data_IF_866422153642
#
_entry.id   IF_866422153642
#
_cell.length_a   1.000
_cell.length_b   1.000
_cell.length_c   1.000
_cell.angle_alpha   90.00
_cell.angle_beta   90.00
_cell.angle_gamma   90.00
#
_symmetry.space_group_name_H-M   'P 1'
#
loop_
_entity.id
_entity.type
_entity.pdbx_description
1 polymer ?
2 non-polymer ?
3 non-polymer ?
4 non-polymer ?
5 non-polymer ?
6 non-polymer ?
7 water ?
#
# COMPACT_ATOMS: atom_id res chain seq x y z
N UNK A 3 -16.29 -27.52 -5.05
CA UNK A 3 -16.12 -26.60 -3.93
C UNK A 3 -14.66 -26.21 -3.75
N UNK A 4 -13.77 -27.08 -4.22
CA UNK A 4 -12.33 -26.98 -4.02
C UNK A 4 -11.69 -26.65 -5.36
N UNK A 5 -11.61 -25.35 -5.66
CA UNK A 5 -11.49 -24.83 -7.02
C UNK A 5 -10.06 -24.96 -7.57
N UNK A 6 -9.98 -24.98 -8.91
CA UNK A 6 -8.74 -25.12 -9.64
C UNK A 6 -8.42 -23.83 -10.41
N UNK A 7 -7.14 -23.45 -10.41
CA UNK A 7 -6.66 -22.31 -11.19
C UNK A 7 -5.52 -22.79 -12.07
N UNK A 8 -5.53 -22.33 -13.32
CA UNK A 8 -4.60 -22.83 -14.34
C UNK A 8 -3.65 -21.74 -14.78
N UNK A 9 -2.43 -22.14 -15.11
CA UNK A 9 -1.47 -21.27 -15.77
C UNK A 9 -1.43 -21.71 -17.24
N UNK A 10 -1.70 -20.76 -18.14
CA UNK A 10 -1.86 -21.08 -19.55
C UNK A 10 -0.56 -20.93 -20.34
N UNK A 11 0.56 -20.65 -19.66
CA UNK A 11 1.86 -20.63 -20.31
C UNK A 11 2.70 -21.84 -19.99
N UNK A 12 2.55 -22.41 -18.79
CA UNK A 12 3.28 -23.59 -18.36
C UNK A 12 2.42 -24.84 -18.21
N UNK A 13 1.09 -24.68 -18.16
CA UNK A 13 0.11 -25.73 -17.91
C UNK A 13 0.09 -26.20 -16.46
N UNK A 14 0.65 -25.43 -15.52
CA UNK A 14 0.56 -25.80 -14.12
C UNK A 14 -0.86 -25.57 -13.63
N UNK A 15 -1.36 -26.49 -12.80
CA UNK A 15 -2.66 -26.36 -12.14
C UNK A 15 -2.45 -26.40 -10.63
N UNK A 16 -3.17 -25.54 -9.92
CA UNK A 16 -3.14 -25.51 -8.47
C UNK A 16 -4.57 -25.58 -7.93
N UNK A 17 -4.72 -26.21 -6.79
CA UNK A 17 -6.02 -26.40 -6.15
C UNK A 17 -6.13 -25.49 -4.94
N UNK A 18 -7.21 -24.70 -4.90
CA UNK A 18 -7.43 -23.71 -3.86
C UNK A 18 -8.50 -24.23 -2.90
N UNK A 19 -8.11 -24.46 -1.65
CA UNK A 19 -9.05 -24.71 -0.57
C UNK A 19 -9.12 -23.57 0.43
N UNK A 20 -8.18 -22.62 0.37
CA UNK A 20 -8.15 -21.53 1.34
C UNK A 20 -9.37 -20.63 1.22
N UNK A 21 -9.95 -20.53 0.02
CA UNK A 21 -11.13 -19.70 -0.16
C UNK A 21 -12.28 -20.13 0.74
N UNK A 22 -12.29 -21.39 1.19
CA UNK A 22 -13.32 -21.84 2.12
C UNK A 22 -13.31 -21.01 3.40
N UNK A 23 -12.12 -20.65 3.88
CA UNK A 23 -11.97 -19.88 5.10
C UNK A 23 -12.41 -18.43 4.94
N UNK A 24 -12.72 -17.99 3.72
CA UNK A 24 -13.04 -16.59 3.48
C UNK A 24 -14.30 -16.17 4.21
N UNK A 25 -14.29 -14.95 4.73
CA UNK A 25 -15.39 -14.40 5.50
C UNK A 25 -16.05 -13.20 4.83
N UNK A 26 -15.27 -12.19 4.45
CA UNK A 26 -15.82 -10.99 3.85
C UNK A 26 -16.40 -11.28 2.46
N UNK A 27 -17.11 -10.29 1.94
CA UNK A 27 -17.74 -10.36 0.63
C UNK A 27 -16.94 -9.56 -0.40
N UNK A 28 -17.17 -9.86 -1.68
CA UNK A 28 -16.32 -9.36 -2.75
C UNK A 28 -16.93 -8.22 -3.55
N UNK A 29 -18.26 -8.13 -3.64
CA UNK A 29 -18.94 -7.25 -4.55
C UNK A 29 -19.59 -7.97 -5.71
N UNK A 30 -19.01 -9.07 -6.16
CA UNK A 30 -19.59 -9.83 -7.25
C UNK A 30 -20.79 -10.65 -6.77
N UNK A 31 -21.67 -10.99 -7.70
CA UNK A 31 -22.75 -11.93 -7.46
C UNK A 31 -22.71 -13.01 -8.52
N UNK A 32 -23.63 -13.98 -8.41
CA UNK A 32 -23.72 -15.03 -9.41
C UNK A 32 -23.99 -14.48 -10.80
N UNK A 33 -24.54 -13.26 -10.89
CA UNK A 33 -24.97 -12.67 -12.15
C UNK A 33 -24.19 -11.42 -12.54
N UNK A 34 -23.17 -11.02 -11.76
CA UNK A 34 -22.40 -9.84 -12.12
C UNK A 34 -21.03 -9.91 -11.45
N UNK A 35 -20.01 -9.60 -12.23
CA UNK A 35 -18.64 -9.58 -11.76
C UNK A 35 -18.17 -8.14 -11.74
N UNK A 36 -17.71 -7.68 -10.57
CA UNK A 36 -17.21 -6.32 -10.38
C UNK A 36 -15.71 -6.31 -10.15
N UNK A 37 -15.02 -7.29 -10.70
CA UNK A 37 -13.58 -7.40 -10.57
C UNK A 37 -12.78 -6.20 -11.06
N UNK A 38 -13.39 -5.29 -11.83
CA UNK A 38 -12.68 -4.10 -12.27
C UNK A 38 -13.11 -2.83 -11.56
N UNK A 39 -13.98 -2.92 -10.55
CA UNK A 39 -14.35 -1.76 -9.73
C UNK A 39 -13.22 -1.48 -8.73
N UNK A 40 -12.77 -0.22 -8.68
CA UNK A 40 -11.58 0.11 -7.90
C UNK A 40 -11.84 0.02 -6.40
N UNK A 41 -12.95 0.59 -5.94
CA UNK A 41 -13.25 0.67 -4.50
C UNK A 41 -14.69 0.25 -4.25
N UNK A 42 -14.99 -1.04 -4.31
CA UNK A 42 -16.33 -1.51 -3.94
C UNK A 42 -16.56 -1.30 -2.44
N UNK A 43 -17.85 -1.27 -2.06
CA UNK A 43 -18.22 -0.99 -0.67
C UNK A 43 -17.50 -1.91 0.31
N UNK A 44 -17.28 -3.17 -0.09
CA UNK A 44 -16.69 -4.15 0.82
C UNK A 44 -15.24 -3.83 1.15
N UNK A 45 -14.52 -3.19 0.22
CA UNK A 45 -13.12 -2.87 0.43
C UNK A 45 -12.90 -1.56 1.19
N UNK A 46 -13.96 -0.94 1.70
CA UNK A 46 -13.87 0.30 2.46
C UNK A 46 -14.42 0.08 3.87
N UNK A 47 -13.97 0.91 4.81
CA UNK A 47 -14.45 0.84 6.18
C UNK A 47 -15.06 2.17 6.62
N UNK A 52 -18.14 1.07 11.42
CA UNK A 52 -18.24 1.22 12.88
C UNK A 52 -18.83 -0.06 13.50
N UNK A 53 -18.16 -0.61 14.50
CA UNK A 53 -18.49 -1.90 15.09
C UNK A 53 -19.01 -1.74 16.51
N UNK A 54 -19.78 -2.75 16.94
CA UNK A 54 -20.39 -2.80 18.27
C UNK A 54 -19.83 -3.99 19.05
N UNK A 55 -20.12 -4.01 20.35
CA UNK A 55 -19.47 -4.97 21.26
C UNK A 55 -19.93 -6.40 21.00
N UNK A 56 -21.17 -6.60 20.55
CA UNK A 56 -21.68 -7.95 20.34
C UNK A 56 -20.90 -8.68 19.26
N UNK A 57 -20.61 -7.99 18.15
CA UNK A 57 -19.92 -8.60 17.03
C UNK A 57 -18.44 -8.87 17.31
N UNK A 58 -17.91 -8.40 18.43
CA UNK A 58 -16.46 -8.36 18.61
C UNK A 58 -15.87 -9.69 19.02
N UNK A 59 -16.59 -10.52 19.80
CA UNK A 59 -15.94 -11.74 20.27
C UNK A 59 -15.77 -12.80 19.19
N UNK A 60 -16.76 -13.11 18.34
CA UNK A 60 -16.47 -14.08 17.26
C UNK A 60 -15.28 -13.68 16.41
N UNK A 61 -15.12 -12.39 16.14
CA UNK A 61 -13.96 -11.92 15.38
C UNK A 61 -12.68 -12.08 16.18
N UNK A 62 -12.74 -11.86 17.50
CA UNK A 62 -11.58 -12.13 18.35
C UNK A 62 -11.29 -13.63 18.41
N UNK A 63 -12.32 -14.42 18.71
CA UNK A 63 -12.17 -15.87 18.76
C UNK A 63 -11.59 -16.42 17.46
N UNK A 64 -12.19 -16.03 16.33
CA UNK A 64 -11.69 -16.45 15.03
C UNK A 64 -10.22 -16.09 14.87
N UNK A 65 -9.83 -14.88 15.24
CA UNK A 65 -8.44 -14.46 15.08
C UNK A 65 -7.52 -15.20 16.03
N UNK A 66 -7.93 -15.33 17.31
CA UNK A 66 -7.11 -16.05 18.28
C UNK A 66 -6.90 -17.49 17.86
N UNK A 67 -7.93 -18.11 17.29
CA UNK A 67 -7.82 -19.48 16.80
C UNK A 67 -6.82 -19.60 15.65
N UNK A 68 -6.73 -18.57 14.80
CA UNK A 68 -5.70 -18.56 13.77
C UNK A 68 -4.31 -18.49 14.39
N UNK A 69 -4.14 -17.65 15.41
CA UNK A 69 -2.81 -17.37 15.94
C UNK A 69 -2.27 -18.55 16.73
N UNK A 70 -3.12 -19.23 17.49
CA UNK A 70 -2.67 -20.37 18.27
C UNK A 70 -2.55 -21.63 17.42
N UNK A 71 -3.41 -21.76 16.41
CA UNK A 71 -3.23 -22.81 15.42
C UNK A 71 -2.16 -22.46 14.40
N UNK A 72 -1.37 -21.44 14.74
CA UNK A 72 -0.20 -21.02 13.98
C UNK A 72 1.10 -21.40 14.67
N UNK A 73 1.24 -21.05 15.95
CA UNK A 73 2.42 -21.44 16.73
C UNK A 73 2.19 -22.84 17.30
N UNK A 74 1.39 -23.63 16.57
CA UNK A 74 1.01 -25.00 16.91
C UNK A 74 0.77 -25.19 18.41
N UNK A 75 -0.21 -24.43 18.90
CA UNK A 75 -0.69 -24.51 20.27
C UNK A 75 -2.20 -24.31 20.31
N UNK A 76 -2.89 -24.95 19.36
CA UNK A 76 -4.32 -24.79 19.17
C UNK A 76 -5.10 -25.55 20.24
N UNK A 77 -6.17 -24.94 20.73
CA UNK A 77 -7.11 -25.57 21.64
C UNK A 77 -6.60 -25.87 23.03
N UNK A 78 -5.32 -25.61 23.32
CA UNK A 78 -4.73 -25.98 24.59
C UNK A 78 -5.10 -24.97 25.66
N UNK A 79 -4.46 -25.08 26.83
CA UNK A 79 -4.77 -24.20 27.96
C UNK A 79 -4.36 -22.77 27.67
N UNK A 80 -3.17 -22.56 27.12
CA UNK A 80 -2.72 -21.21 26.78
C UNK A 80 -3.69 -20.56 25.80
N UNK A 81 -4.25 -21.35 24.88
CA UNK A 81 -5.27 -20.81 23.98
C UNK A 81 -6.57 -20.53 24.74
N UNK A 82 -7.06 -21.52 25.49
CA UNK A 82 -8.37 -21.39 26.12
C UNK A 82 -8.41 -20.25 27.14
N UNK A 83 -7.32 -20.06 27.90
CA UNK A 83 -7.33 -18.98 28.87
C UNK A 83 -7.27 -17.61 28.22
N UNK A 84 -6.53 -17.50 27.10
CA UNK A 84 -6.56 -16.26 26.32
C UNK A 84 -7.91 -16.05 25.67
N UNK A 85 -8.56 -17.14 25.26
CA UNK A 85 -9.93 -17.05 24.76
C UNK A 85 -10.85 -16.45 25.82
N UNK A 86 -10.80 -16.99 27.03
CA UNK A 86 -11.65 -16.49 28.11
C UNK A 86 -11.20 -15.11 28.58
N UNK A 87 -9.89 -14.86 28.56
CA UNK A 87 -9.37 -13.58 29.00
C UNK A 87 -9.88 -12.44 28.11
N UNK A 88 -9.84 -12.63 26.78
CA UNK A 88 -10.37 -11.62 25.88
C UNK A 88 -11.88 -11.54 26.00
N UNK A 89 -12.55 -12.69 26.11
CA UNK A 89 -13.99 -12.71 26.35
C UNK A 89 -14.36 -11.80 27.52
N UNK A 90 -13.76 -12.05 28.68
CA UNK A 90 -14.04 -11.25 29.86
C UNK A 90 -13.78 -9.77 29.62
N UNK A 91 -12.70 -9.44 28.89
CA UNK A 91 -12.35 -8.03 28.68
C UNK A 91 -13.27 -7.37 27.66
N UNK A 92 -13.86 -8.13 26.73
CA UNK A 92 -14.85 -7.55 25.84
C UNK A 92 -16.14 -7.26 26.61
N UNK A 93 -16.52 -8.16 27.53
CA UNK A 93 -17.63 -7.84 28.43
C UNK A 93 -17.32 -6.60 29.25
N UNK A 94 -16.11 -6.53 29.82
CA UNK A 94 -15.76 -5.46 30.74
C UNK A 94 -15.64 -4.11 30.02
N UNK A 95 -14.97 -4.10 28.87
CA UNK A 95 -14.59 -2.86 28.20
C UNK A 95 -15.35 -2.58 26.91
N UNK A 96 -16.05 -3.58 26.35
CA UNK A 96 -16.63 -3.52 25.01
C UNK A 96 -15.56 -3.33 23.94
N UNK A 97 -14.36 -3.81 24.23
CA UNK A 97 -13.22 -3.85 23.31
C UNK A 97 -12.14 -4.71 23.98
N UNK A 98 -10.94 -4.72 23.41
CA UNK A 98 -9.83 -5.45 24.01
C UNK A 98 -8.52 -4.96 23.38
N UNK A 99 -7.42 -5.51 23.88
CA UNK A 99 -6.09 -5.11 23.45
C UNK A 99 -5.31 -6.36 23.06
N UNK A 100 -4.57 -6.25 21.95
CA UNK A 100 -3.76 -7.35 21.45
C UNK A 100 -2.43 -7.43 22.18
N UNK A 101 -1.96 -8.66 22.41
CA UNK A 101 -0.57 -8.86 22.82
C UNK A 101 0.37 -8.41 21.72
N UNK A 102 1.60 -8.02 22.09
CA UNK A 102 2.56 -7.59 21.08
C UNK A 102 2.80 -8.67 20.03
N UNK A 103 2.84 -9.94 20.44
CA UNK A 103 3.03 -10.99 19.45
C UNK A 103 1.81 -11.15 18.55
N UNK A 104 0.61 -10.90 19.06
CA UNK A 104 -0.58 -10.99 18.24
C UNK A 104 -0.65 -9.85 17.24
N UNK A 105 -0.17 -8.67 17.64
CA UNK A 105 -0.11 -7.54 16.73
C UNK A 105 0.82 -7.81 15.55
N UNK A 106 2.01 -8.37 15.84
CA UNK A 106 2.99 -8.65 14.78
C UNK A 106 2.45 -9.71 13.83
N UNK A 107 1.75 -10.71 14.37
CA UNK A 107 1.14 -11.73 13.53
C UNK A 107 0.03 -11.12 12.68
N UNK A 108 -0.91 -10.41 13.31
CA UNK A 108 -2.01 -9.83 12.57
C UNK A 108 -1.56 -8.89 11.46
N UNK A 109 -0.52 -8.10 11.70
CA UNK A 109 -0.06 -7.18 10.66
C UNK A 109 0.63 -7.92 9.52
N UNK A 110 1.42 -8.95 9.83
CA UNK A 110 2.04 -9.71 8.75
C UNK A 110 0.99 -10.42 7.90
N UNK A 111 -0.11 -10.86 8.52
CA UNK A 111 -1.12 -11.59 7.77
C UNK A 111 -2.08 -10.67 7.03
N UNK A 112 -2.26 -9.43 7.48
CA UNK A 112 -2.93 -8.42 6.65
C UNK A 112 -2.21 -8.24 5.32
N UNK A 113 -0.89 -8.02 5.38
CA UNK A 113 -0.09 -7.94 4.15
C UNK A 113 -0.17 -9.23 3.34
N UNK A 114 -0.02 -10.38 4.02
CA UNK A 114 -0.11 -11.67 3.34
C UNK A 114 -1.42 -11.82 2.58
N UNK A 115 -2.51 -11.32 3.15
CA UNK A 115 -3.84 -11.45 2.57
C UNK A 115 -4.18 -10.37 1.55
N UNK A 116 -3.28 -9.43 1.29
CA UNK A 116 -3.55 -8.31 0.38
C UNK A 116 -3.53 -8.80 -1.08
N UNK A 117 -4.70 -9.07 -1.64
CA UNK A 117 -4.75 -9.75 -2.94
C UNK A 117 -4.24 -8.90 -4.11
N UNK A 118 -4.18 -7.59 -3.95
CA UNK A 118 -3.72 -6.65 -4.96
C UNK A 118 -2.21 -6.38 -4.90
N UNK A 119 -1.48 -6.97 -3.95
CA UNK A 119 -0.06 -6.71 -3.75
C UNK A 119 0.78 -7.82 -4.36
N UNK A 120 1.57 -7.47 -5.37
CA UNK A 120 2.45 -8.42 -6.05
C UNK A 120 3.74 -8.68 -5.28
N UNK A 121 3.97 -7.97 -4.19
CA UNK A 121 5.18 -8.06 -3.38
C UNK A 121 5.17 -9.06 -2.25
N UNK A 122 4.11 -9.85 -2.09
CA UNK A 122 3.91 -10.58 -0.84
C UNK A 122 4.88 -11.72 -0.61
N UNK A 123 5.76 -12.06 -1.56
CA UNK A 123 6.75 -13.08 -1.25
C UNK A 123 7.56 -12.68 -0.01
N UNK A 124 7.51 -11.41 0.36
CA UNK A 124 8.26 -10.85 1.49
C UNK A 124 7.44 -10.75 2.78
N UNK A 125 6.21 -11.30 2.80
CA UNK A 125 5.24 -10.92 3.83
C UNK A 125 5.72 -11.22 5.24
N UNK A 126 6.53 -12.27 5.42
CA UNK A 126 6.97 -12.63 6.77
C UNK A 126 8.13 -11.76 7.26
N UNK A 127 8.85 -11.10 6.35
CA UNK A 127 9.91 -10.16 6.73
C UNK A 127 9.32 -8.74 6.75
N UNK A 128 8.62 -8.47 7.85
CA UNK A 128 7.99 -7.17 8.09
C UNK A 128 8.34 -6.72 9.51
N UNK A 129 8.88 -5.52 9.61
CA UNK A 129 9.24 -4.95 10.91
C UNK A 129 8.05 -4.16 11.43
N UNK A 130 7.63 -4.47 12.65
CA UNK A 130 6.38 -3.95 13.20
C UNK A 130 6.75 -3.03 14.34
N UNK A 131 6.31 -1.78 14.24
CA UNK A 131 6.60 -0.75 15.24
C UNK A 131 5.33 -0.45 16.01
N UNK A 132 5.33 -0.74 17.30
CA UNK A 132 4.15 -0.59 18.15
C UNK A 132 4.11 0.85 18.65
N UNK A 133 3.13 1.63 18.16
CA UNK A 133 2.95 3.01 18.56
C UNK A 133 1.63 3.23 19.27
N UNK A 134 1.12 2.18 19.93
CA UNK A 134 -0.17 2.28 20.59
C UNK A 134 -0.11 3.09 21.89
N UNK A 135 1.08 3.49 22.35
CA UNK A 135 1.22 4.37 23.51
C UNK A 135 1.28 5.85 23.14
N UNK A 136 1.04 6.17 21.87
CA UNK A 136 1.15 7.53 21.37
C UNK A 136 -0.11 8.32 21.72
N UNK A 137 0.07 9.59 22.12
CA UNK A 137 -1.05 10.43 22.54
C UNK A 137 -1.18 11.76 21.82
N UNK A 138 -0.15 12.22 21.10
CA UNK A 138 -0.15 13.57 20.56
C UNK A 138 0.34 13.52 19.12
N UNK A 139 0.06 14.61 18.39
CA UNK A 139 0.51 14.63 17.00
C UNK A 139 2.01 14.79 16.90
N UNK A 140 2.64 15.42 17.89
CA UNK A 140 4.11 15.44 17.94
C UNK A 140 4.66 14.04 18.14
N UNK A 141 4.05 13.27 19.05
CA UNK A 141 4.41 11.87 19.18
C UNK A 141 4.34 11.12 17.87
N UNK A 142 3.26 11.33 17.11
CA UNK A 142 3.10 10.67 15.80
C UNK A 142 4.24 11.04 14.86
N UNK A 143 4.52 12.34 14.73
CA UNK A 143 5.63 12.78 13.89
C UNK A 143 6.91 12.04 14.26
N UNK A 144 7.19 11.94 15.56
CA UNK A 144 8.42 11.30 16.02
C UNK A 144 8.45 9.82 15.61
N UNK A 145 7.35 9.09 15.85
CA UNK A 145 7.26 7.71 15.41
C UNK A 145 7.38 7.59 13.89
N UNK A 146 6.76 8.51 13.15
CA UNK A 146 6.80 8.42 11.69
C UNK A 146 8.22 8.69 11.18
N UNK A 147 8.94 9.61 11.84
CA UNK A 147 10.33 9.86 11.45
C UNK A 147 11.17 8.62 11.67
N UNK A 148 10.96 7.93 12.79
CA UNK A 148 11.78 6.75 13.07
C UNK A 148 11.48 5.63 12.09
N UNK A 149 10.21 5.52 11.67
CA UNK A 149 9.83 4.59 10.61
C UNK A 149 10.55 4.92 9.30
N UNK A 150 10.49 6.19 8.86
CA UNK A 150 11.15 6.56 7.61
C UNK A 150 12.65 6.25 7.68
N UNK A 151 13.30 6.58 8.80
CA UNK A 151 14.73 6.32 8.88
C UNK A 151 15.01 4.82 8.85
N UNK A 152 14.25 4.04 9.61
CA UNK A 152 14.49 2.60 9.63
C UNK A 152 14.24 2.00 8.26
N UNK A 153 13.08 2.27 7.68
CA UNK A 153 12.71 1.59 6.44
C UNK A 153 13.64 1.97 5.29
N UNK A 154 14.16 3.20 5.31
CA UNK A 154 15.03 3.62 4.22
C UNK A 154 16.40 2.95 4.30
N UNK A 155 17.01 2.91 5.48
CA UNK A 155 18.26 2.18 5.68
C UNK A 155 19.31 2.57 4.63
N UNK A 156 19.38 3.88 4.36
CA UNK A 156 20.36 4.47 3.45
C UNK A 156 20.33 3.81 2.07
N UNK A 157 19.13 3.42 1.64
CA UNK A 157 18.94 2.82 0.34
C UNK A 157 18.78 1.31 0.38
N UNK A 158 19.14 0.65 1.47
CA UNK A 158 18.88 -0.78 1.57
C UNK A 158 17.51 -1.00 2.22
N UNK A 159 16.47 -0.69 1.44
CA UNK A 159 15.13 -0.54 1.98
C UNK A 159 14.67 -1.80 2.70
N UNK A 160 14.00 -1.58 3.83
CA UNK A 160 13.46 -2.61 4.70
C UNK A 160 11.98 -2.34 4.89
N UNK A 161 11.19 -3.41 4.84
CA UNK A 161 9.75 -3.29 4.99
C UNK A 161 9.39 -3.07 6.44
N UNK A 162 8.42 -2.19 6.69
CA UNK A 162 8.04 -1.85 8.07
C UNK A 162 6.61 -1.32 8.11
N UNK A 163 5.99 -1.39 9.29
CA UNK A 163 4.69 -0.76 9.53
C UNK A 163 4.67 -0.20 10.95
N UNK A 164 4.10 1.00 11.11
CA UNK A 164 3.90 1.61 12.42
C UNK A 164 2.41 1.69 12.72
N UNK A 165 2.02 1.31 13.94
CA UNK A 165 0.62 1.06 14.27
C UNK A 165 0.24 1.95 15.44
N UNK A 166 -0.62 2.94 15.19
CA UNK A 166 -1.07 3.88 16.20
C UNK A 166 -2.28 3.34 16.94
N UNK A 167 -2.69 3.99 18.04
CA UNK A 167 -3.84 3.46 18.80
C UNK A 167 -5.04 3.12 17.95
N UNK A 168 -5.70 2.02 18.31
CA UNK A 168 -6.88 1.56 17.60
C UNK A 168 -8.08 2.49 17.84
N UNK A 169 -8.98 2.53 16.86
CA UNK A 169 -10.25 3.21 17.03
C UNK A 169 -10.97 2.69 18.27
N UNK A 170 -11.63 3.60 18.99
CA UNK A 170 -12.47 3.21 20.13
C UNK A 170 -13.90 3.63 19.85
N UNK A 171 -14.24 4.88 20.19
CA UNK A 171 -15.59 5.36 19.96
C UNK A 171 -15.83 5.76 18.51
N UNK A 172 -14.79 6.21 17.80
CA UNK A 172 -14.96 6.67 16.44
C UNK A 172 -14.69 8.16 16.28
N UNK A 173 -15.14 8.97 17.23
CA UNK A 173 -14.86 10.40 17.19
C UNK A 173 -13.47 10.73 17.70
N UNK A 174 -12.81 9.79 18.36
CA UNK A 174 -11.40 9.90 18.70
C UNK A 174 -10.64 8.95 17.77
N UNK A 175 -9.95 9.51 16.78
CA UNK A 175 -9.34 8.71 15.74
C UNK A 175 -7.96 9.26 15.41
N UNK A 176 -6.95 8.41 15.49
CA UNK A 176 -5.63 8.74 14.96
C UNK A 176 -5.66 8.59 13.45
N UNK A 177 -5.23 9.63 12.74
CA UNK A 177 -5.24 9.60 11.28
C UNK A 177 -4.02 10.32 10.72
N UNK A 178 -3.39 9.71 9.72
CA UNK A 178 -2.44 10.41 8.87
C UNK A 178 -3.19 10.92 7.65
N UNK A 179 -3.32 12.25 7.53
CA UNK A 179 -4.13 12.81 6.45
C UNK A 179 -3.47 12.66 5.08
N UNK A 180 -2.14 12.58 5.03
CA UNK A 180 -1.44 12.30 3.78
C UNK A 180 -1.81 10.91 3.28
N UNK A 181 -1.87 10.75 1.96
CA UNK A 181 -2.12 9.41 1.42
C UNK A 181 -0.85 8.57 1.39
N UNK A 182 0.30 9.21 1.22
CA UNK A 182 1.59 8.56 1.43
C UNK A 182 2.45 9.49 2.27
N UNK A 183 3.37 8.90 3.03
CA UNK A 183 4.24 9.68 3.90
C UNK A 183 5.06 10.69 3.12
N UNK A 184 5.54 10.30 1.95
CA UNK A 184 6.33 11.16 1.07
C UNK A 184 5.62 11.28 -0.27
N UNK A 185 5.13 12.47 -0.60
CA UNK A 185 4.55 12.75 -1.91
C UNK A 185 4.92 14.17 -2.32
N UNK A 186 4.85 14.43 -3.62
CA UNK A 186 5.17 15.75 -4.16
C UNK A 186 3.91 16.59 -4.26
N UNK A 187 4.08 17.90 -4.10
CA UNK A 187 2.95 18.81 -4.05
C UNK A 187 2.35 19.04 -5.44
N UNK A 188 1.07 19.36 -5.45
CA UNK A 188 0.37 19.68 -6.69
C UNK A 188 -0.13 21.10 -6.73
N UNK A 189 0.41 21.89 -7.65
CA UNK A 189 0.05 23.29 -7.79
C UNK A 189 -0.64 23.52 -9.12
N UNK A 190 -1.84 24.09 -9.08
CA UNK A 190 -2.58 24.46 -10.26
C UNK A 190 -2.25 25.90 -10.63
N UNK A 191 -1.96 26.14 -11.90
CA UNK A 191 -1.50 27.44 -12.38
C UNK A 191 -2.68 28.39 -12.55
N UNK A 192 -2.41 29.69 -12.73
CA UNK A 192 -3.52 30.62 -13.01
C UNK A 192 -4.18 30.39 -14.35
N UNK A 193 -3.47 29.81 -15.32
CA UNK A 193 -4.09 29.54 -16.61
C UNK A 193 -4.90 28.24 -16.57
N UNK A 194 -4.43 27.24 -15.83
CA UNK A 194 -5.17 26.01 -15.69
C UNK A 194 -4.32 24.75 -15.56
N UNK A 195 -3.12 24.77 -16.12
CA UNK A 195 -2.24 23.61 -16.10
C UNK A 195 -1.75 23.36 -14.66
N UNK A 196 -0.84 22.40 -14.50
CA UNK A 196 -0.45 21.95 -13.17
C UNK A 196 1.05 21.69 -13.11
N UNK A 197 1.69 22.23 -12.07
CA UNK A 197 3.07 21.89 -11.73
C UNK A 197 3.07 20.91 -10.56
N UNK A 198 4.04 20.00 -10.57
CA UNK A 198 4.10 18.96 -9.57
C UNK A 198 3.17 17.81 -9.87
N UNK A 199 2.53 17.27 -8.83
CA UNK A 199 1.70 16.08 -8.96
C UNK A 199 0.23 16.48 -8.94
N UNK A 200 -0.50 16.40 -10.06
CA UNK A 200 -1.92 16.79 -10.03
C UNK A 200 -2.76 15.97 -9.07
N UNK A 201 -2.33 14.75 -8.70
CA UNK A 201 -3.08 13.95 -7.75
C UNK A 201 -3.25 14.66 -6.41
N UNK A 202 -2.29 15.47 -6.01
CA UNK A 202 -2.25 16.06 -4.68
C UNK A 202 -2.64 17.52 -4.66
N UNK A 203 -3.15 18.03 -5.78
CA UNK A 203 -3.62 19.42 -5.87
C UNK A 203 -4.57 19.73 -4.72
N UNK A 204 -5.46 18.79 -4.40
CA UNK A 204 -6.44 19.02 -3.35
C UNK A 204 -5.78 18.99 -1.97
N UNK A 205 -4.91 18.00 -1.74
CA UNK A 205 -4.21 17.90 -0.47
C UNK A 205 -3.27 19.08 -0.27
N UNK A 206 -2.56 19.48 -1.33
CA UNK A 206 -1.69 20.66 -1.24
C UNK A 206 -2.46 21.90 -0.78
N UNK A 207 -3.71 22.04 -1.23
CA UNK A 207 -4.51 23.19 -0.82
C UNK A 207 -4.86 23.13 0.66
N UNK A 208 -5.09 21.92 1.18
CA UNK A 208 -5.40 21.79 2.60
C UNK A 208 -4.20 22.17 3.46
N UNK A 209 -2.99 21.85 2.99
CA UNK A 209 -1.79 22.20 3.76
C UNK A 209 -1.53 23.71 3.74
N UNK A 210 -1.69 24.35 2.58
CA UNK A 210 -1.59 25.82 2.54
C UNK A 210 -2.71 26.43 3.38
N UNK A 211 -3.88 25.79 3.37
CA UNK A 211 -5.00 26.25 4.18
C UNK A 211 -4.65 26.23 5.67
N UNK A 212 -3.79 25.32 6.09
CA UNK A 212 -3.44 25.16 7.50
C UNK A 212 -2.11 25.80 7.86
N UNK A 213 -1.44 26.47 6.93
CA UNK A 213 -0.25 27.23 7.27
C UNK A 213 1.01 26.92 6.50
N UNK A 214 0.98 25.89 5.65
CA UNK A 214 2.17 25.52 4.90
C UNK A 214 2.53 26.61 3.90
N UNK A 215 3.80 27.01 3.91
CA UNK A 215 4.32 27.95 2.92
C UNK A 215 4.93 27.13 1.78
N UNK A 216 4.28 27.16 0.63
CA UNK A 216 4.63 26.28 -0.47
C UNK A 216 5.83 26.83 -1.23
N UNK A 217 6.89 26.04 -1.44
CA UNK A 217 7.99 26.50 -2.31
C UNK A 217 7.62 26.51 -3.79
N UNK A 218 6.34 26.24 -4.08
CA UNK A 218 5.75 26.19 -5.42
C UNK A 218 6.73 25.85 -6.53
N UNK A 219 7.36 24.68 -6.42
CA UNK A 219 8.11 24.13 -7.53
C UNK A 219 7.47 22.84 -7.99
N UNK A 220 8.26 21.96 -8.60
CA UNK A 220 7.74 20.67 -9.07
C UNK A 220 7.76 19.65 -7.94
N UNK A 221 8.96 19.20 -7.56
CA UNK A 221 9.10 18.09 -6.63
C UNK A 221 9.32 18.60 -5.20
N UNK A 222 8.29 19.26 -4.68
CA UNK A 222 8.28 19.77 -3.31
C UNK A 222 7.68 18.72 -2.40
N UNK A 223 8.51 18.16 -1.50
CA UNK A 223 8.00 17.15 -0.56
C UNK A 223 6.97 17.81 0.35
N UNK A 224 5.81 17.16 0.49
CA UNK A 224 4.72 17.71 1.27
C UNK A 224 4.98 17.55 2.78
N UNK A 225 4.45 18.45 3.60
CA UNK A 225 4.50 18.26 5.04
C UNK A 225 3.55 17.13 5.43
N UNK A 226 3.69 16.68 6.68
CA UNK A 226 2.78 15.70 7.24
C UNK A 226 1.64 16.40 7.96
N UNK A 227 0.43 15.87 7.80
CA UNK A 227 -0.75 16.37 8.51
C UNK A 227 -1.21 15.26 9.44
N UNK A 228 -0.91 15.39 10.73
CA UNK A 228 -1.15 14.31 11.68
C UNK A 228 -2.23 14.70 12.68
N UNK A 229 -3.19 13.79 12.86
CA UNK A 229 -4.37 13.98 13.68
C UNK A 229 -4.34 12.93 14.79
N UNK A 230 -4.40 13.37 16.04
CA UNK A 230 -4.24 12.49 17.19
C UNK A 230 -5.50 12.54 18.05
N UNK A 231 -6.02 11.35 18.39
CA UNK A 231 -7.16 11.16 19.29
C UNK A 231 -8.34 12.06 18.92
N UNK A 232 -8.52 12.29 17.62
CA UNK A 232 -9.61 13.09 17.12
C UNK A 232 -9.35 14.59 17.07
N UNK A 233 -8.24 15.06 17.64
CA UNK A 233 -7.96 16.49 17.61
C UNK A 233 -7.68 16.96 16.18
N UNK A 234 -7.64 18.27 16.00
CA UNK A 234 -7.39 18.81 14.67
C UNK A 234 -5.93 18.54 14.27
N UNK A 235 -5.67 18.29 13.00
CA UNK A 235 -4.32 17.86 12.59
C UNK A 235 -3.36 19.04 12.50
N UNK A 236 -2.07 18.71 12.62
CA UNK A 236 -1.00 19.69 12.71
C UNK A 236 0.07 19.36 11.68
N UNK A 237 0.75 20.40 11.18
CA UNK A 237 1.74 20.25 10.13
C UNK A 237 3.14 20.02 10.70
N UNK A 238 3.88 19.10 10.10
CA UNK A 238 5.29 18.85 10.43
C UNK A 238 6.04 18.52 9.15
N UNK A 239 7.26 19.02 9.04
CA UNK A 239 8.11 18.81 7.86
C UNK A 239 9.10 17.70 8.14
N UNK A 240 9.10 16.68 7.28
CA UNK A 240 10.06 15.59 7.49
C UNK A 240 11.47 16.12 7.26
N UNK A 241 12.40 15.93 8.21
CA UNK A 241 13.76 16.45 8.03
C UNK A 241 14.33 15.99 6.71
N UNK A 242 14.69 16.92 5.83
CA UNK A 242 15.01 16.54 4.45
C UNK A 242 16.11 15.52 4.32
N UNK A 243 17.04 15.43 5.27
CA UNK A 243 18.07 14.38 5.22
C UNK A 243 17.48 12.99 5.40
N UNK A 244 16.23 12.88 5.87
CA UNK A 244 15.54 11.60 5.96
C UNK A 244 14.78 11.23 4.69
N UNK A 245 14.61 12.15 3.74
CA UNK A 245 13.88 11.87 2.50
C UNK A 245 14.88 11.58 1.40
N UNK A 246 15.07 10.29 1.11
CA UNK A 246 16.00 9.86 0.07
C UNK A 246 15.35 10.00 -1.31
N UNK A 247 16.00 10.73 -2.20
CA UNK A 247 15.52 10.93 -3.56
C UNK A 247 16.59 10.48 -4.56
N UNK A 248 16.11 10.03 -5.72
CA UNK A 248 16.93 9.46 -6.79
C UNK A 248 16.73 10.35 -8.01
N UNK A 249 17.78 11.01 -8.51
CA UNK A 249 17.66 11.74 -9.78
C UNK A 249 17.67 10.77 -10.95
N UNK A 250 16.77 10.98 -11.90
CA UNK A 250 16.51 10.02 -12.97
C UNK A 250 17.35 10.38 -14.19
N UNK A 251 18.25 9.47 -14.57
CA UNK A 251 19.06 9.60 -15.76
C UNK A 251 18.98 8.29 -16.54
N UNK A 252 19.24 8.38 -17.91
CA UNK A 252 19.21 7.22 -18.79
C UNK A 252 20.64 6.73 -19.05
N UNK A 253 20.83 5.43 -19.29
CA UNK A 253 22.17 4.91 -19.56
C UNK A 253 22.63 5.03 -21.01
N UNK A 254 21.80 5.56 -21.91
CA UNK A 254 22.23 5.85 -23.26
C UNK A 254 22.07 7.34 -23.56
N UNK A 255 20.89 7.87 -23.30
CA UNK A 255 20.51 9.22 -23.72
C UNK A 255 20.99 10.23 -22.69
N UNK A 256 21.96 11.06 -23.06
CA UNK A 256 22.46 12.07 -22.15
C UNK A 256 21.57 13.29 -22.06
N UNK A 257 20.60 13.46 -22.98
CA UNK A 257 19.60 14.50 -22.76
C UNK A 257 18.65 14.13 -21.63
N UNK A 258 18.64 12.87 -21.21
CA UNK A 258 17.67 12.42 -20.22
C UNK A 258 17.89 13.10 -18.88
N UNK A 259 19.14 13.44 -18.55
CA UNK A 259 19.38 14.14 -17.29
C UNK A 259 18.70 15.50 -17.27
N UNK A 260 18.73 16.22 -18.39
CA UNK A 260 18.19 17.58 -18.40
C UNK A 260 16.67 17.58 -18.34
N UNK A 261 16.03 16.43 -18.52
CA UNK A 261 14.60 16.32 -18.28
C UNK A 261 14.21 16.82 -16.89
N UNK A 262 15.12 16.69 -15.94
CA UNK A 262 14.90 17.21 -14.60
C UNK A 262 13.98 16.39 -13.74
N UNK A 263 14.01 15.07 -13.88
CA UNK A 263 13.16 14.18 -13.12
C UNK A 263 13.89 13.58 -11.92
N UNK A 264 13.13 13.38 -10.85
CA UNK A 264 13.56 12.61 -9.69
C UNK A 264 12.33 12.02 -9.03
N UNK A 265 12.54 10.98 -8.25
CA UNK A 265 11.48 10.41 -7.44
C UNK A 265 12.02 10.15 -6.04
N UNK A 266 11.13 9.80 -5.13
CA UNK A 266 11.54 9.43 -3.78
C UNK A 266 11.70 7.91 -3.69
N UNK A 267 12.57 7.49 -2.77
CA UNK A 267 12.87 6.07 -2.69
C UNK A 267 11.81 5.25 -1.97
N UNK A 268 11.11 5.85 -1.00
CA UNK A 268 10.30 5.09 -0.04
C UNK A 268 8.83 5.16 -0.39
N UNK A 269 8.19 4.07 -0.89
CA UNK A 269 6.73 4.05 -1.00
C UNK A 269 6.10 3.63 0.31
N UNK A 270 5.32 4.53 0.91
CA UNK A 270 4.86 4.37 2.29
C UNK A 270 3.40 4.84 2.36
N UNK A 271 2.46 3.88 2.34
CA UNK A 271 1.05 4.20 2.27
C UNK A 271 0.51 4.48 3.66
N UNK A 272 -0.20 5.60 3.81
CA UNK A 272 -0.60 6.01 5.15
C UNK A 272 -2.09 6.25 5.35
N UNK A 273 -2.93 6.03 4.33
CA UNK A 273 -4.35 6.37 4.43
C UNK A 273 -5.26 5.16 4.59
N UNK A 274 -4.71 3.96 4.73
CA UNK A 274 -5.53 2.77 4.81
C UNK A 274 -5.74 2.35 6.27
N UNK A 275 -6.52 1.29 6.46
CA UNK A 275 -6.98 0.86 7.76
C UNK A 275 -6.57 -0.60 7.95
N UNK A 276 -5.95 -0.91 9.09
CA UNK A 276 -5.54 -2.27 9.42
C UNK A 276 -6.59 -2.89 10.34
N UNK A 277 -7.17 -4.02 9.93
CA UNK A 277 -8.17 -4.71 10.72
C UNK A 277 -7.63 -6.03 11.25
N UNK A 278 -7.71 -6.22 12.58
CA UNK A 278 -7.15 -7.39 13.26
C UNK A 278 -8.16 -7.83 14.31
N UNK A 279 -8.63 -9.07 14.19
CA UNK A 279 -9.59 -9.61 15.15
C UNK A 279 -10.68 -8.64 15.54
N UNK A 280 -11.25 -7.95 14.56
CA UNK A 280 -12.31 -7.01 14.81
C UNK A 280 -11.86 -5.62 15.23
N UNK A 281 -10.62 -5.44 15.64
CA UNK A 281 -10.13 -4.13 16.00
C UNK A 281 -9.72 -3.35 14.75
N UNK A 282 -9.86 -2.03 14.81
CA UNK A 282 -9.64 -1.16 13.67
C UNK A 282 -8.55 -0.15 14.00
N UNK A 283 -7.47 -0.16 13.21
CA UNK A 283 -6.34 0.75 13.37
C UNK A 283 -6.35 1.75 12.22
N UNK A 284 -6.87 2.94 12.47
CA UNK A 284 -7.14 3.91 11.41
C UNK A 284 -5.88 4.58 10.88
N UNK A 285 -4.76 4.43 11.57
CA UNK A 285 -3.50 5.04 11.16
C UNK A 285 -2.45 3.96 11.31
N UNK A 286 -1.95 3.46 10.18
CA UNK A 286 -1.03 2.34 10.15
C UNK A 286 -0.07 2.45 8.96
N UNK A 287 0.75 3.52 8.89
CA UNK A 287 1.62 3.70 7.72
C UNK A 287 2.51 2.47 7.50
N UNK A 288 2.52 1.96 6.27
CA UNK A 288 3.37 0.82 5.94
C UNK A 288 4.14 1.14 4.68
N UNK A 289 5.38 0.65 4.61
CA UNK A 289 6.24 0.94 3.48
C UNK A 289 6.97 -0.30 2.99
N UNK A 290 7.29 -0.31 1.70
CA UNK A 290 8.13 -1.34 1.11
C UNK A 290 9.22 -0.76 0.22
N UNK A 291 9.34 -1.30 -0.99
CA UNK A 291 10.17 -0.67 -2.02
C UNK A 291 9.40 -0.70 -3.33
N UNK A 292 9.85 0.11 -4.27
CA UNK A 292 9.09 0.31 -5.49
C UNK A 292 9.31 -0.81 -6.49
N UNK A 293 8.24 -1.17 -7.20
CA UNK A 293 8.39 -1.78 -8.51
C UNK A 293 8.48 -0.65 -9.52
N UNK A 294 9.38 -0.81 -10.50
CA UNK A 294 9.73 0.31 -11.37
C UNK A 294 8.54 0.94 -12.06
N UNK A 295 7.60 0.10 -12.53
CA UNK A 295 6.47 0.60 -13.31
C UNK A 295 5.57 1.55 -12.52
N UNK A 296 5.57 1.47 -11.18
CA UNK A 296 4.75 2.40 -10.42
C UNK A 296 5.16 3.83 -10.69
N UNK A 297 6.47 4.09 -10.72
CA UNK A 297 7.01 5.41 -11.06
C UNK A 297 6.97 5.64 -12.56
N UNK A 298 7.56 4.73 -13.32
CA UNK A 298 7.82 4.99 -14.73
C UNK A 298 6.58 5.00 -15.62
N UNK A 299 5.56 4.24 -15.25
CA UNK A 299 4.36 4.16 -16.09
C UNK A 299 3.26 5.02 -15.48
N UNK A 300 2.83 4.68 -14.27
CA UNK A 300 1.72 5.38 -13.66
C UNK A 300 2.11 6.79 -13.20
N UNK A 301 3.17 6.91 -12.38
CA UNK A 301 3.51 8.23 -11.86
C UNK A 301 3.91 9.19 -12.97
N UNK A 302 4.72 8.73 -13.92
CA UNK A 302 5.26 9.63 -14.94
C UNK A 302 4.37 9.76 -16.17
N UNK A 303 3.56 8.74 -16.50
CA UNK A 303 2.89 8.72 -17.79
C UNK A 303 1.37 8.69 -17.74
N UNK A 304 0.76 8.48 -16.57
CA UNK A 304 -0.68 8.69 -16.45
C UNK A 304 -1.04 10.08 -16.97
N UNK A 305 -2.19 10.17 -17.64
CA UNK A 305 -2.61 11.45 -18.21
C UNK A 305 -2.93 12.46 -17.11
N UNK A 306 -3.44 11.99 -15.99
CA UNK A 306 -3.80 12.86 -14.89
C UNK A 306 -2.71 12.96 -13.83
N UNK A 307 -1.51 12.46 -14.12
CA UNK A 307 -0.39 12.65 -13.20
C UNK A 307 0.67 13.53 -13.87
N UNK A 308 1.93 13.07 -13.92
CA UNK A 308 2.99 13.95 -14.41
C UNK A 308 2.98 14.09 -15.92
N UNK A 309 2.63 13.03 -16.65
CA UNK A 309 2.27 13.10 -18.05
C UNK A 309 3.42 13.67 -18.89
N UNK A 310 4.46 12.85 -19.01
CA UNK A 310 5.70 13.25 -19.66
C UNK A 310 5.93 12.54 -20.99
N UNK A 311 5.00 11.70 -21.44
CA UNK A 311 5.23 10.94 -22.67
C UNK A 311 5.62 11.83 -23.84
N UNK A 312 4.95 12.98 -23.99
CA UNK A 312 5.18 13.83 -25.15
C UNK A 312 6.57 14.47 -25.12
N UNK A 313 7.01 14.93 -23.95
CA UNK A 313 8.33 15.55 -23.89
C UNK A 313 9.44 14.52 -24.10
N UNK A 314 9.25 13.30 -23.59
CA UNK A 314 10.24 12.26 -23.86
C UNK A 314 10.20 11.86 -25.34
N UNK A 315 9.02 11.81 -25.93
CA UNK A 315 8.92 11.51 -27.36
C UNK A 315 9.58 12.61 -28.19
N UNK A 316 9.44 13.86 -27.76
CA UNK A 316 10.08 14.96 -28.47
C UNK A 316 11.59 14.75 -28.57
N UNK A 317 12.26 14.63 -27.42
CA UNK A 317 13.70 14.51 -27.39
C UNK A 317 14.20 13.19 -27.99
N UNK A 318 13.34 12.18 -28.07
CA UNK A 318 13.72 10.98 -28.80
C UNK A 318 13.65 11.16 -30.31
N UNK A 319 13.04 12.25 -30.78
CA UNK A 319 12.74 12.48 -32.20
C UNK A 319 11.83 11.36 -32.69
N UNK A 320 10.51 11.55 -32.56
CA UNK A 320 9.55 10.50 -32.83
C UNK A 320 8.42 10.98 -33.75
N UNK A 321 7.88 10.02 -34.51
CA UNK A 321 6.69 10.21 -35.34
C UNK A 321 5.47 10.44 -34.46
N UNK A 322 5.24 11.68 -34.04
CA UNK A 322 4.17 11.98 -33.08
C UNK A 322 2.85 12.36 -33.74
N UNK A 323 2.78 12.40 -35.08
CA UNK A 323 1.52 12.77 -35.73
C UNK A 323 0.49 11.67 -35.62
N UNK A 324 0.90 10.42 -35.85
CA UNK A 324 -0.02 9.29 -35.92
C UNK A 324 -0.07 8.55 -34.60
N UNK A 325 -1.22 7.94 -34.31
CA UNK A 325 -1.34 7.10 -33.13
C UNK A 325 -0.67 5.75 -33.35
N UNK A 326 -0.72 5.23 -34.57
CA UNK A 326 -0.18 3.93 -34.93
C UNK A 326 1.33 3.93 -35.14
N UNK A 327 2.00 5.07 -34.99
CA UNK A 327 3.45 5.01 -34.93
C UNK A 327 3.96 4.44 -33.61
N UNK A 328 3.07 4.21 -32.63
CA UNK A 328 3.43 3.67 -31.31
C UNK A 328 4.57 4.47 -30.65
N UNK A 329 4.57 5.79 -30.87
CA UNK A 329 5.57 6.63 -30.21
C UNK A 329 5.35 6.66 -28.71
N UNK A 330 4.10 6.60 -28.28
CA UNK A 330 3.80 6.55 -26.85
C UNK A 330 4.43 5.31 -26.22
N UNK A 331 4.23 4.14 -26.85
CA UNK A 331 4.80 2.90 -26.33
C UNK A 331 6.32 2.97 -26.30
N UNK A 332 6.92 3.48 -27.37
CA UNK A 332 8.37 3.46 -27.49
C UNK A 332 9.03 4.33 -26.43
N UNK A 333 8.45 5.50 -26.13
CA UNK A 333 9.00 6.39 -25.12
C UNK A 333 8.74 5.88 -23.71
N UNK A 334 7.70 5.07 -23.53
CA UNK A 334 7.37 4.50 -22.23
C UNK A 334 8.44 3.51 -21.75
N UNK A 335 8.96 2.70 -22.68
CA UNK A 335 9.96 1.70 -22.34
C UNK A 335 11.26 2.37 -21.91
N UNK A 336 11.67 3.44 -22.61
CA UNK A 336 12.88 4.16 -22.23
C UNK A 336 12.76 4.81 -20.87
N UNK A 337 11.57 5.34 -20.53
CA UNK A 337 11.41 5.97 -19.22
C UNK A 337 11.58 4.94 -18.11
N UNK A 338 11.13 3.71 -18.34
CA UNK A 338 11.22 2.69 -17.30
C UNK A 338 12.62 2.07 -17.22
N UNK A 339 13.37 2.04 -18.32
CA UNK A 339 14.77 1.63 -18.25
C UNK A 339 15.56 2.63 -17.42
N UNK A 340 15.24 3.93 -17.57
CA UNK A 340 15.94 4.97 -16.83
C UNK A 340 15.59 4.92 -15.35
N UNK A 341 14.32 4.67 -15.01
CA UNK A 341 13.95 4.57 -13.61
C UNK A 341 14.74 3.46 -12.95
N UNK A 342 14.76 2.28 -13.57
CA UNK A 342 15.50 1.16 -12.98
C UNK A 342 16.98 1.48 -12.89
N UNK A 343 17.57 1.96 -13.99
CA UNK A 343 19.00 2.24 -14.02
C UNK A 343 19.41 3.23 -12.95
N UNK A 344 18.57 4.24 -12.68
CA UNK A 344 18.96 5.28 -11.73
C UNK A 344 18.94 4.75 -10.30
N UNK A 345 17.85 4.08 -9.90
CA UNK A 345 17.78 3.52 -8.55
C UNK A 345 18.91 2.53 -8.30
N UNK A 346 19.20 1.66 -9.27
CA UNK A 346 20.25 0.66 -9.10
C UNK A 346 21.63 1.30 -8.96
N UNK A 347 21.95 2.27 -9.82
CA UNK A 347 23.26 2.91 -9.75
C UNK A 347 23.46 3.66 -8.44
N UNK A 348 22.37 4.05 -7.78
CA UNK A 348 22.42 4.72 -6.49
C UNK A 348 22.23 3.77 -5.32
N UNK A 349 22.12 2.47 -5.59
CA UNK A 349 21.96 1.45 -4.54
C UNK A 349 20.73 1.73 -3.69
N UNK A 350 19.65 2.16 -4.35
CA UNK A 350 18.34 2.28 -3.74
C UNK A 350 17.50 1.13 -4.27
N UNK A 351 16.97 0.32 -3.35
CA UNK A 351 16.27 -0.90 -3.69
C UNK A 351 15.11 -0.61 -4.62
N UNK A 352 15.04 -1.37 -5.72
CA UNK A 352 13.94 -1.33 -6.68
C UNK A 352 13.85 -2.72 -7.32
N UNK A 353 12.69 -3.05 -7.86
CA UNK A 353 12.50 -4.32 -8.54
C UNK A 353 11.82 -4.04 -9.88
N UNK A 354 12.26 -4.73 -10.92
CA UNK A 354 11.58 -4.57 -12.21
C UNK A 354 10.34 -5.47 -12.24
N UNK A 355 9.46 -5.21 -13.20
CA UNK A 355 8.20 -5.93 -13.24
C UNK A 355 8.37 -7.39 -13.69
N UNK A 356 9.49 -7.72 -14.33
CA UNK A 356 9.76 -9.13 -14.66
C UNK A 356 10.20 -9.90 -13.43
N UNK A 357 11.13 -9.32 -12.66
CA UNK A 357 11.54 -9.98 -11.43
C UNK A 357 10.39 -10.09 -10.44
N UNK A 358 9.64 -9.00 -10.24
CA UNK A 358 8.55 -9.02 -9.26
C UNK A 358 7.47 -10.03 -9.62
N UNK A 359 7.09 -10.08 -10.89
CA UNK A 359 6.01 -11.00 -11.25
C UNK A 359 6.47 -12.45 -11.22
N UNK A 360 7.74 -12.73 -11.54
CA UNK A 360 8.23 -14.10 -11.34
C UNK A 360 8.17 -14.49 -9.86
N UNK A 361 8.62 -13.59 -8.98
CA UNK A 361 8.58 -13.89 -7.56
C UNK A 361 7.16 -14.17 -7.08
N UNK A 362 6.17 -13.45 -7.64
CA UNK A 362 4.79 -13.66 -7.20
C UNK A 362 4.28 -15.03 -7.59
N UNK A 363 4.60 -15.48 -8.81
CA UNK A 363 4.25 -16.84 -9.21
C UNK A 363 4.93 -17.84 -8.27
N UNK A 364 6.19 -17.59 -7.93
CA UNK A 364 6.87 -18.45 -6.97
C UNK A 364 6.23 -18.36 -5.59
N UNK A 365 5.72 -17.16 -5.23
CA UNK A 365 4.99 -17.01 -3.97
C UNK A 365 3.66 -17.75 -4.01
N UNK A 366 2.99 -17.73 -5.15
CA UNK A 366 1.72 -18.44 -5.26
C UNK A 366 1.92 -19.95 -5.11
N UNK A 367 2.97 -20.49 -5.73
CA UNK A 367 3.32 -21.89 -5.55
C UNK A 367 3.38 -22.26 -4.07
N UNK A 368 4.19 -21.52 -3.31
CA UNK A 368 4.33 -21.80 -1.89
C UNK A 368 3.01 -21.69 -1.15
N UNK A 369 2.21 -20.68 -1.48
CA UNK A 369 0.95 -20.46 -0.77
C UNK A 369 -0.07 -21.56 -1.02
N UNK A 370 -0.07 -22.15 -2.22
CA UNK A 370 -0.99 -23.25 -2.47
C UNK A 370 -0.54 -24.56 -1.81
N UNK A 371 0.76 -24.70 -1.55
CA UNK A 371 1.26 -25.88 -0.84
C UNK A 371 1.00 -25.77 0.65
N UNK A 372 1.69 -24.85 1.32
CA UNK A 372 1.64 -24.75 2.77
C UNK A 372 0.43 -23.99 3.29
N UNK A 373 -0.42 -23.44 2.42
CA UNK A 373 -1.60 -22.70 2.87
C UNK A 373 -2.89 -23.13 2.23
N UNK A 374 -2.87 -23.70 1.02
CA UNK A 374 -4.07 -24.09 0.33
C UNK A 374 -4.65 -23.04 -0.60
N UNK A 375 -3.89 -22.00 -0.91
CA UNK A 375 -4.40 -20.93 -1.77
C UNK A 375 -3.61 -19.66 -1.55
N UNK A 376 -4.03 -18.63 -2.30
CA UNK A 376 -3.42 -17.30 -2.31
C UNK A 376 -4.36 -16.33 -3.00
N UNK A 377 -5.17 -15.57 -2.27
CA UNK A 377 -6.08 -14.64 -2.92
C UNK A 377 -5.32 -13.63 -3.76
N UNK A 378 -5.71 -13.50 -5.02
CA UNK A 378 -4.97 -12.64 -5.93
C UNK A 378 -5.93 -11.93 -6.89
N UNK A 379 -5.65 -10.64 -7.14
CA UNK A 379 -6.48 -9.77 -7.97
C UNK A 379 -5.68 -9.52 -9.24
N UNK A 380 -6.01 -10.29 -10.27
CA UNK A 380 -5.35 -10.18 -11.57
C UNK A 380 -5.33 -8.76 -12.09
N UNK A 381 -6.43 -8.03 -11.93
CA UNK A 381 -6.54 -6.67 -12.45
C UNK A 381 -5.44 -5.76 -11.89
N UNK A 382 -5.03 -5.99 -10.62
CA UNK A 382 -3.98 -5.22 -9.98
C UNK A 382 -2.61 -5.88 -10.06
N UNK A 383 -2.56 -7.21 -10.12
CA UNK A 383 -1.26 -7.89 -10.15
C UNK A 383 -0.54 -7.66 -11.48
N UNK A 384 -1.24 -7.79 -12.60
CA UNK A 384 -0.59 -7.66 -13.92
C UNK A 384 -0.05 -6.25 -14.06
N UNK A 385 1.23 -6.05 -14.42
CA UNK A 385 1.83 -4.69 -14.45
C UNK A 385 1.24 -3.83 -15.56
N UNK A 386 1.29 -2.51 -15.41
CA UNK A 386 0.63 -1.63 -16.39
C UNK A 386 1.40 -1.41 -17.68
N UNK A 387 2.39 -2.25 -17.98
CA UNK A 387 3.00 -2.27 -19.31
C UNK A 387 3.48 -3.69 -19.57
N UNK A 388 3.57 -4.04 -20.85
CA UNK A 388 4.14 -5.33 -21.27
C UNK A 388 3.47 -6.51 -20.57
N UNK A 389 2.20 -6.35 -20.19
CA UNK A 389 1.49 -7.36 -19.46
C UNK A 389 1.75 -8.82 -19.81
N UNK A 390 1.57 -9.20 -21.08
CA UNK A 390 1.59 -10.61 -21.43
C UNK A 390 2.98 -11.19 -21.61
N UNK A 391 4.05 -10.40 -21.48
CA UNK A 391 5.38 -10.99 -21.46
C UNK A 391 5.87 -11.22 -20.05
N UNK A 392 5.00 -11.02 -19.04
CA UNK A 392 5.27 -11.41 -17.66
C UNK A 392 4.39 -12.61 -17.31
N UNK A 393 4.86 -13.50 -16.44
CA UNK A 393 4.13 -14.76 -16.22
C UNK A 393 2.79 -14.59 -15.53
N UNK A 394 2.55 -13.49 -14.81
CA UNK A 394 1.26 -13.33 -14.13
C UNK A 394 0.11 -13.15 -15.13
N UNK A 395 0.40 -12.61 -16.33
CA UNK A 395 -0.68 -12.41 -17.30
C UNK A 395 -1.41 -13.72 -17.60
N UNK A 396 -0.67 -14.83 -17.64
CA UNK A 396 -1.19 -16.12 -18.06
C UNK A 396 -1.65 -16.98 -16.88
N UNK A 397 -1.53 -16.48 -15.65
CA UNK A 397 -1.89 -17.24 -14.47
C UNK A 397 -3.30 -16.84 -14.03
N UNK A 398 -4.21 -17.81 -14.02
CA UNK A 398 -5.52 -17.59 -13.41
C UNK A 398 -5.36 -17.37 -11.91
N UNK A 399 -6.21 -16.51 -11.35
CA UNK A 399 -6.12 -16.12 -9.95
C UNK A 399 -7.51 -16.01 -9.35
N UNK A 400 -7.73 -16.62 -8.18
CA UNK A 400 -9.00 -16.47 -7.46
C UNK A 400 -8.83 -15.33 -6.47
N UNK A 401 -9.79 -14.39 -6.48
CA UNK A 401 -9.80 -13.28 -5.55
C UNK A 401 -10.85 -13.54 -4.48
N UNK A 402 -10.46 -13.30 -3.22
CA UNK A 402 -11.37 -13.42 -2.08
C UNK A 402 -10.74 -12.71 -0.90
N UNK A 403 -11.58 -12.33 0.06
CA UNK A 403 -11.19 -11.40 1.11
C UNK A 403 -10.99 -12.19 2.41
N UNK A 404 -9.74 -12.25 2.87
CA UNK A 404 -9.41 -12.83 4.16
C UNK A 404 -9.12 -11.73 5.17
N UNK A 405 -9.16 -12.12 6.45
CA UNK A 405 -8.79 -11.27 7.55
C UNK A 405 -7.70 -11.95 8.37
N UNK A 406 -6.77 -11.19 9.00
CA UNK A 406 -6.60 -9.73 9.03
C UNK A 406 -6.37 -9.11 7.66
N UNK A 407 -6.63 -7.81 7.51
CA UNK A 407 -6.68 -7.19 6.19
C UNK A 407 -6.37 -5.70 6.28
N UNK A 408 -5.90 -5.17 5.17
CA UNK A 408 -5.82 -3.73 4.94
C UNK A 408 -7.06 -3.32 4.14
N UNK A 409 -7.72 -2.25 4.56
CA UNK A 409 -8.91 -1.77 3.88
C UNK A 409 -8.79 -0.29 3.60
N UNK A 410 -9.58 0.17 2.63
CA UNK A 410 -9.66 1.59 2.38
C UNK A 410 -10.61 2.23 3.40
N UNK A 411 -10.55 3.55 3.47
CA UNK A 411 -11.38 4.32 4.39
C UNK A 411 -11.58 5.71 3.81
N UNK A 412 -12.64 6.39 4.18
CA UNK A 412 -12.87 7.74 3.64
C UNK A 412 -11.79 8.72 4.10
N UNK A 413 -11.60 9.75 3.29
CA UNK A 413 -10.63 10.78 3.63
C UNK A 413 -11.07 11.50 4.91
N UNK A 414 -10.13 11.90 5.77
CA UNK A 414 -10.53 12.49 7.06
C UNK A 414 -11.25 13.81 6.93
N UNK A 415 -10.98 14.58 5.89
CA UNK A 415 -11.55 15.92 5.78
C UNK A 415 -12.99 15.90 5.27
N UNK A 416 -13.54 14.73 4.95
CA UNK A 416 -14.95 14.62 4.63
C UNK A 416 -15.78 14.21 5.83
N UNK A 417 -15.15 13.93 6.97
CA UNK A 417 -15.80 13.29 8.10
C UNK A 417 -15.46 13.97 9.42
N UNK A 418 -14.32 14.66 9.48
CA UNK A 418 -13.85 15.23 10.74
C UNK A 418 -14.76 16.37 11.19
N UNK A 419 -15.29 16.27 12.40
CA UNK A 419 -16.08 17.33 13.00
C UNK A 419 -15.10 18.35 13.58
N UNK A 420 -14.88 19.44 12.84
CA UNK A 420 -13.87 20.43 13.18
C UNK A 420 -14.27 21.23 14.41
N UNK A 421 -13.40 22.16 14.78
CA UNK A 421 -13.68 23.14 15.82
C UNK A 421 -12.60 24.21 15.85
X LIG B 1 -0.21 -2.71 -3.58
X LIG B 1 4.34 -4.03 -4.55
X LIG B 1 5.28 -4.00 0.23
X LIG B 1 0.51 -3.94 1.05
X LIG B 1 0.99 -2.89 -4.23
X LIG B 1 1.29 -2.45 -5.57
X LIG B 1 2.54 -2.81 -5.86
X LIG B 1 3.09 -3.49 -4.70
X LIG B 1 3.26 -2.54 -7.20
X LIG B 1 0.32 -1.70 -6.49
X LIG B 1 0.33 -0.23 -6.04
X LIG B 1 -0.46 0.61 -7.03
X LIG B 1 -0.73 0.11 -8.16
X LIG B 1 -0.82 1.77 -6.70
X LIG B 1 4.99 -4.10 -3.34
X LIG B 1 6.42 -4.33 -3.17
X LIG B 1 6.67 -4.35 -1.87
X LIG B 1 5.42 -4.09 -1.15
X LIG B 1 7.44 -4.57 -4.31
X LIG B 1 8.07 -4.56 -1.23
X LIG B 1 8.19 -5.19 -0.07
X LIG B 1 4.08 -3.96 0.91
X LIG B 1 3.88 -3.93 2.36
X LIG B 1 2.55 -3.92 2.58
X LIG B 1 1.88 -3.93 1.28
X LIG B 1 5.06 -3.93 3.36
X LIG B 1 1.74 -3.90 3.89
X LIG B 1 2.30 -3.95 5.10
X LIG B 1 -0.10 -3.52 -0.10
X LIG B 1 -1.49 -3.14 -0.25
X LIG B 1 -1.68 -2.79 -1.56
X LIG B 1 -0.43 -2.96 -2.24
X LIG B 1 -2.44 -3.17 0.96
X LIG B 1 -2.94 -2.30 -2.35
X LIG B 1 -4.25 -2.68 -1.68
X LIG B 1 -5.48 -2.19 -2.37
X LIG B 1 -6.56 -2.74 -2.02
X LIG B 1 -5.42 -1.25 -3.21
X LIG B 1 2.12 -3.53 -3.73
X LIG B 1 4.41 -3.95 -2.08
X LIG B 1 2.85 -3.96 0.31
X LIG B 1 0.52 -3.42 -1.33
X LIG B 1 2.38 -4.11 -1.74
X LIG C 1 -3.73 -1.94 -10.93
X LIG C 1 -2.84 -1.35 -10.10
X LIG C 1 -1.78 -2.07 -9.67
X LIG C 1 -2.99 -0.07 -9.72
X LIG C 1 -4.04 0.65 -10.13
X LIG C 1 -4.17 1.83 -9.75
X LIG C 1 -4.97 0.05 -10.97
X LIG C 1 -4.79 -1.27 -11.38
X LIG C 1 -6.04 0.71 -11.42
X LIG C 1 -5.67 -1.90 -12.21
X LIG C 1 -7.19 -0.09 -11.82
X LIG C 1 -6.80 -1.19 -12.81
X LIG C 1 -8.32 0.77 -12.39
X LIG C 1 -7.78 1.64 -13.38
X LIG C 1 -9.41 -0.12 -12.99
X LIG C 1 -10.56 0.68 -13.60
X LIG C 1 -9.95 -1.02 -12.00
X LIG D 1 9.61 -8.33 -4.60
X LIG D 1 10.57 -7.53 -4.65
X LIG D 1 9.08 -8.82 -5.62
X LIG D 1 9.02 -8.67 -3.25
X LIG E 1 -16.06 -11.31 -10.18
X LIG F 1 4.94 -0.48 -3.17
X LIG F 1 5.00 -0.82 -1.82
X LIG F 1 4.10 -0.25 -0.93
X LIG F 1 3.14 0.65 -1.43
X LIG F 1 3.10 0.95 -2.79
X LIG F 1 4.13 -0.57 0.56
X LIG F 1 2.25 1.78 -3.25
X LIG F 1 1.44 2.59 -3.55
X LIG F 1 0.48 3.65 -3.89
X LIG F 1 -2.01 3.69 -4.04
X LIG F 1 -2.39 2.54 -3.14
X LIG F 1 -1.06 1.88 -3.39
X LIG F 1 -3.38 1.80 -3.57
X LIG F 1 -2.56 2.89 -1.88
X LIG F 1 4.01 0.38 -3.62
X LIG F 1 5.80 -1.02 -4.07
X LIG F 1 -0.75 2.96 -4.34
#
# INVERSE_FOLDING_TARGET
CPRFLKVKNWETDVVLTDTLHLKSTLETGCTEHICMGSIMLPSQHTRKPEDVATKDQLFPLAKEFLDQYYSSIKRFGSKAHMDRLEEVNKEIESTSTYQLKDTELIYGAKHAWRNASRCVGRIQWSKLQVFDARDCTTAHGMFNYICNHVKYATNKGNLRSAITIFPQRTDGKHDFRVWNSQLIRYAGYKQPDGSTLGDPANVQFTEICIQQGWKAPRGRFDVLPLLLQANGNDPELFQIPPELVLEVPIRHPKFDWFKDLGLKWYGLPAVSNMLLEIGGLEFSACPFSGWYMGTEIGVRDYCDNSRYNILEEVAKKMDLDMRKTSSLWKDQALVEINIAVLYSFQSDKVTIVDHHSATESFIKHMENEYRCRGGCPADWVWIVPPMSGSITPVFHQEMLNYRLTPSFEYQPDPWNTHVWKG
HEM CHA CHB CHC CHD C1A C2A C3A C4A CMA CAA CBA CGA O1A O2A C1B C2B C3B C4B CMB CAB CBB C1C C2C C3C C4C CMC CAC CBC C1D C2D C3D C4D CMD CAD CBD CGD O1D O2D NA NB NC ND FE
H4B N1 C2 N2 N3 C4 O4 C4A C8A N5 N8 C6 C7 C9 O9 C10 C11 O10
ACT C O OXT CH3
ZN ZN
K7U C02 C03 C04 C05 C06 C07 C08 C09 C10 C12 C13 C14 F15 F16 N01 N02 N11
#
